data_IF_592658504088
#
_entry.id   IF_592658504088
#
_cell.length_a   1.000
_cell.length_b   1.000
_cell.length_c   1.000
_cell.angle_alpha   90.00
_cell.angle_beta   90.00
_cell.angle_gamma   90.00
#
_symmetry.space_group_name_H-M   'P 1'
#
loop_
_entity.id
_entity.type
_entity.pdbx_description
1 polymer ?
#
# COMPACT_ATOMS: atom_id res chain seq x y z
N UNK A 1 -18.84 -9.08 3.58
CA UNK A 1 -19.79 -7.89 4.53
C UNK A 1 -18.69 -7.18 5.90
N UNK A 2 -18.66 -6.24 6.16
CA UNK A 2 -18.10 -5.50 7.28
C UNK A 2 -19.08 -4.65 7.60
N UNK A 3 -18.84 -4.21 9.25
CA UNK A 3 -19.10 -3.31 10.17
C UNK A 3 -18.34 -2.05 10.02
N UNK A 4 -18.92 -0.85 9.13
CA UNK A 4 -18.06 0.14 8.93
C UNK A 4 -18.19 1.20 10.18
N UNK A 5 -17.55 1.60 10.99
CA UNK A 5 -17.77 1.83 12.48
C UNK A 5 -17.54 4.18 12.18
N UNK A 6 -18.45 4.51 12.74
CA UNK A 6 -18.91 5.96 12.37
C UNK A 6 -18.88 6.72 13.53
N UNK A 7 -18.43 7.81 14.02
CA UNK A 7 -19.28 8.54 15.09
C UNK A 7 -19.82 7.80 16.59
N UNK A 8 -19.20 6.60 16.73
CA UNK A 8 -19.71 5.71 18.21
C UNK A 8 -20.58 4.74 17.42
N UNK A 9 -21.59 4.39 16.41
CA UNK A 9 -22.02 3.32 15.63
C UNK A 9 -21.19 3.00 14.29
N UNK A 10 -22.19 1.94 14.24
CA UNK A 10 -21.78 1.09 13.19
C UNK A 10 -22.85 1.10 11.96
N UNK A 11 -22.39 0.91 10.52
CA UNK A 11 -23.60 0.03 9.88
C UNK A 11 -22.82 -1.08 8.84
N UNK A 12 -23.91 -1.76 8.27
CA UNK A 12 -23.52 -3.05 7.17
C UNK A 12 -23.45 -2.69 6.18
N UNK A 13 -21.88 -2.94 5.86
CA UNK A 13 -21.68 -2.58 4.42
C UNK A 13 -21.20 -3.59 3.15
N UNK A 14 -21.33 -3.94 2.26
CA UNK A 14 -20.36 -4.69 1.94
C UNK A 14 -18.84 -4.49 1.82
N UNK A 15 -18.16 -5.17 1.36
CA UNK A 15 -16.12 -5.44 1.83
C UNK A 15 -16.27 -4.57 0.45
N UNK A 16 -16.59 -4.55 -0.33
CA UNK A 16 -16.13 -3.56 -1.46
C UNK A 16 -16.01 -2.08 -1.30
N UNK A 17 -17.83 -1.82 -0.99
CA UNK A 17 -18.29 -0.41 -0.25
C UNK A 17 -17.42 -0.23 0.88
N UNK A 18 -16.94 -1.03 1.90
CA UNK A 18 -16.12 -0.37 2.99
C UNK A 18 -14.89 0.22 2.32
N UNK A 19 -14.23 -1.07 1.83
CA UNK A 19 -13.17 -0.21 1.10
C UNK A 19 -12.95 0.54 0.57
N UNK A 20 -13.58 1.15 -0.27
CA UNK A 20 -13.76 2.39 -1.53
C UNK A 20 -13.94 3.20 -0.53
N UNK A 21 -14.95 3.79 0.61
CA UNK A 21 -14.96 4.47 1.40
C UNK A 21 -14.01 4.83 2.76
N UNK A 22 -13.31 3.67 3.11
CA UNK A 22 -11.61 3.96 3.66
C UNK A 22 -10.68 4.78 2.94
N UNK A 23 -10.69 4.04 1.21
CA UNK A 23 -9.78 5.09 0.83
C UNK A 23 -9.88 6.00 0.35
N UNK A 24 -11.39 6.39 0.34
CA UNK A 24 -11.98 7.68 0.25
C UNK A 24 -11.77 8.44 1.34
N UNK A 25 -11.96 8.60 2.41
CA UNK A 25 -11.65 8.47 3.96
C UNK A 25 -10.07 9.10 3.94
N UNK A 26 -9.95 8.07 3.71
CA UNK A 26 -8.20 8.35 3.93
C UNK A 26 -7.26 9.60 2.57
N UNK A 27 -7.83 9.73 1.74
CA UNK A 27 -7.85 10.33 0.70
C UNK A 27 -8.10 12.26 0.33
N UNK A 28 -9.21 12.15 1.59
CA UNK A 28 -10.11 13.31 2.63
C UNK A 28 -9.43 14.27 2.95
N UNK A 29 -8.74 12.95 3.95
CA UNK A 29 -7.92 13.79 5.39
C UNK A 29 -6.44 14.21 4.60
N UNK A 30 -5.92 13.34 3.72
CA UNK A 30 -4.93 13.64 2.77
C UNK A 30 -5.01 14.98 2.47
N UNK A 31 -5.93 15.23 1.92
CA UNK A 31 -6.64 16.91 1.36
C UNK A 31 -6.67 17.63 2.25
N UNK A 32 -6.68 17.50 3.53
CA UNK A 32 -7.38 18.84 4.63
C UNK A 32 -8.87 18.76 4.20
N UNK A 33 -9.87 17.49 3.32
CA UNK A 33 -11.26 18.58 3.12
C UNK A 33 -12.04 17.63 3.58
N UNK A 34 -13.35 17.66 3.80
CA UNK A 34 -14.44 17.15 3.98
C UNK A 34 -15.93 16.55 2.80
N UNK A 35 -16.30 15.43 2.97
CA UNK A 35 -17.67 15.27 1.72
C UNK A 35 -18.37 14.78 2.14
N UNK A 36 -19.92 14.21 1.86
CA UNK A 36 -20.91 13.86 1.96
C UNK A 36 -20.83 12.79 1.20
N UNK A 37 -20.56 11.21 1.30
CA UNK A 37 -20.99 10.22 0.66
C UNK A 37 -22.22 9.08 1.17
N UNK A 38 -22.80 8.97 0.00
CA UNK A 38 -24.01 7.61 0.09
C UNK A 38 -23.37 6.67 -0.29
N UNK A 39 -23.97 5.64 0.67
CA UNK A 39 -23.06 4.50 0.94
C UNK A 39 -24.79 2.77 0.57
N UNK A 40 -24.55 1.54 -0.32
CA UNK A 40 -25.33 1.24 0.35
C UNK A 40 -25.65 0.31 1.81
N UNK A 41 -26.12 0.25 2.27
CA UNK A 41 -26.01 -0.14 3.54
C UNK A 41 -27.02 -1.30 4.36
N UNK A 42 -26.94 -2.45 4.96
CA UNK A 42 -28.34 -3.41 5.28
C UNK A 42 -28.34 -2.64 6.89
N UNK A 43 -29.27 -2.58 6.84
CA UNK A 43 -30.37 -2.44 8.35
C UNK A 43 -30.24 -3.81 9.09
N UNK A 44 -30.70 -3.45 10.18
CA UNK A 44 -30.95 -4.71 11.61
C UNK A 44 -31.82 -5.43 11.12
N UNK A 45 -33.03 -5.06 10.12
CA UNK A 45 -33.88 -5.54 9.83
C UNK A 45 -33.60 -6.62 8.22
N UNK A 46 -32.18 -7.10 8.01
CA UNK A 46 -31.72 -6.75 6.39
C UNK A 46 -32.46 -6.59 5.26
N UNK A 47 -33.06 -5.45 5.66
CA UNK A 47 -33.56 -4.80 4.33
C UNK A 47 -32.43 -3.67 4.07
N UNK A 48 -32.45 -3.62 2.45
CA UNK A 48 -31.17 -2.91 1.73
C UNK A 48 -31.63 -1.13 2.20
N UNK A 49 -30.63 -0.45 2.44
CA UNK A 49 -31.19 1.06 2.34
C UNK A 49 -29.63 2.13 2.21
N UNK A 50 -29.98 3.26 2.18
CA UNK A 50 -28.81 3.90 2.07
C UNK A 50 -28.22 4.42 3.14
N UNK A 51 -27.22 4.77 3.48
CA UNK A 51 -26.61 5.43 4.53
C UNK A 51 -25.97 6.68 3.99
N UNK A 52 -26.09 8.42 4.96
CA UNK A 52 -25.21 9.85 4.28
C UNK A 52 -24.22 9.51 5.75
N UNK A 53 -22.44 9.67 4.92
CA UNK A 53 -21.89 9.95 6.15
C UNK A 53 -21.09 11.20 5.47
N UNK A 54 -20.98 12.36 6.28
CA UNK A 54 -20.07 13.15 6.40
C UNK A 54 -18.91 12.78 6.98
N UNK A 55 -17.67 12.87 5.78
CA UNK A 55 -15.94 12.47 6.21
C UNK A 55 -15.52 13.45 6.38
N UNK A 56 -14.40 14.00 7.24
CA UNK A 56 -13.68 14.65 7.04
C UNK A 56 -12.38 14.23 8.25
N UNK A 57 -11.68 14.98 7.98
CA UNK A 57 -9.78 14.68 8.06
C UNK A 57 -9.72 14.38 10.00
N UNK A 58 -11.09 15.03 10.50
CA UNK A 58 -10.64 14.33 12.13
C UNK A 58 -11.98 13.22 12.26
N UNK A 59 -11.98 12.41 11.10
CA UNK A 59 -13.62 11.35 10.85
C UNK A 59 -12.72 10.28 11.84
N UNK A 60 -13.49 9.77 12.70
CA UNK A 60 -12.86 8.15 13.34
C UNK A 60 -13.34 7.38 12.76
N UNK A 61 -13.22 6.51 11.54
CA UNK A 61 -13.85 5.36 10.83
C UNK A 61 -12.74 4.06 11.22
N UNK A 62 -13.16 3.14 10.81
CA UNK A 62 -12.44 2.04 11.05
C UNK A 62 -13.88 0.62 10.60
N UNK A 63 -13.51 -0.43 10.15
CA UNK A 63 -13.94 -1.63 9.91
C UNK A 63 -14.38 -2.65 10.75
N UNK A 64 -14.61 -3.37 11.15
CA UNK A 64 -14.23 -5.44 11.69
C UNK A 64 -15.38 -5.86 10.52
N UNK A 65 -14.61 -7.13 10.01
CA UNK A 65 -15.55 -8.07 9.46
C UNK A 65 -16.35 -8.56 9.81
N UNK A 66 -17.48 -9.04 9.20
CA UNK A 66 -18.54 -9.84 10.00
C UNK A 66 -18.48 -11.40 9.26
N UNK A 67 -18.34 -12.35 10.01
CA UNK A 67 -18.68 -14.30 9.66
C UNK A 67 -20.29 -14.35 9.22
N UNK A 68 -19.69 -15.13 8.15
CA UNK A 68 -21.84 -15.56 7.74
C UNK A 68 -22.45 -14.87 7.05
N UNK A 69 -21.81 -13.51 6.60
CA UNK A 69 -22.80 -13.08 5.70
C UNK A 69 -23.17 -13.92 4.34
N UNK A 70 -24.65 -13.81 4.01
CA UNK A 70 -25.11 -14.30 2.73
C UNK A 70 -25.71 -13.46 1.55
N UNK A 71 -25.63 -12.14 2.10
CA UNK A 71 -26.24 -10.82 1.14
C UNK A 71 -25.20 -9.82 1.66
N UNK A 72 -24.37 -9.14 0.02
CA UNK A 72 -23.40 -8.15 0.19
C UNK A 72 -24.07 -7.07 -0.53
N UNK A 73 -24.88 -6.00 -0.23
CA UNK A 73 -25.23 -4.93 -0.49
C UNK A 73 -24.18 -4.13 -1.61
N UNK A 74 -23.71 -4.51 -2.32
CA UNK A 74 -23.16 -3.91 -3.80
C UNK A 74 -23.95 -3.03 -4.75
N UNK A 75 -23.34 -2.04 -4.91
CA UNK A 75 -23.38 -0.83 -5.94
C UNK A 75 -22.25 -0.54 -6.23
N UNK A 76 -22.14 -0.98 -8.09
CA UNK A 76 -21.16 -0.70 -8.32
C UNK A 76 -20.93 0.53 -8.68
N UNK A 77 -21.89 1.56 -8.83
CA UNK A 77 -21.70 2.79 -9.77
C UNK A 77 -21.31 3.48 -8.00
N UNK A 78 -22.26 3.34 -6.88
CA UNK A 78 -21.33 3.93 -5.91
C UNK A 78 -19.70 3.52 -5.34
N UNK A 79 -19.23 2.57 -5.31
CA UNK A 79 -17.83 1.83 -5.66
C UNK A 79 -17.01 2.88 -6.96
N UNK A 80 -17.90 2.51 -8.09
CA UNK A 80 -16.37 3.40 -9.52
C UNK A 80 -16.60 5.00 -8.86
N UNK A 81 -17.96 5.81 -8.50
CA UNK A 81 -17.88 6.87 -7.98
C UNK A 81 -16.58 7.13 -6.47
N UNK A 82 -16.65 6.44 -6.02
CA UNK A 82 -15.91 6.94 -4.84
C UNK A 82 -14.16 6.36 -5.04
N UNK A 83 -13.97 5.45 -5.80
CA UNK A 83 -12.49 5.49 -6.21
C UNK A 83 -12.00 6.84 -7.01
N UNK A 84 -12.98 7.06 -7.99
CA UNK A 84 -12.78 8.30 -8.91
C UNK A 84 -12.72 9.46 -8.26
N UNK A 85 -13.48 9.81 -7.16
CA UNK A 85 -13.21 10.49 -6.39
C UNK A 85 -12.03 10.69 -4.95
N UNK A 86 -11.69 9.64 -5.39
CA UNK A 86 -10.58 9.42 -4.22
C UNK A 86 -8.88 9.61 -4.92
N UNK A 87 -9.45 9.31 -6.84
CA UNK A 87 -8.54 9.22 -7.60
C UNK A 87 -8.00 11.19 -7.83
N UNK A 88 -9.29 12.07 -7.57
CA UNK A 88 -9.29 13.39 -7.95
C UNK A 88 -8.45 14.43 -6.91
N UNK A 89 -8.76 13.44 -5.34
CA UNK A 89 -8.00 14.40 -4.43
C UNK A 89 -6.71 13.79 -4.48
N UNK A 90 -6.01 12.66 -4.78
CA UNK A 90 -4.73 12.49 -4.75
C UNK A 90 -3.63 13.08 -5.73
N UNK A 91 -2.48 13.84 -5.13
CA UNK A 91 -1.72 14.31 -6.46
C UNK A 91 -1.66 14.05 -7.34
N UNK A 92 -1.83 14.67 -8.36
CA UNK A 92 -1.53 13.84 -9.67
C UNK A 92 0.12 14.17 -10.08
N UNK A 93 0.59 12.29 -9.69
CA UNK A 93 2.08 12.09 -10.14
C UNK A 93 2.05 12.05 -11.44
N UNK A 94 2.99 12.68 -11.84
CA UNK A 94 3.80 12.73 -13.19
C UNK A 94 3.49 11.72 -13.33
N UNK A 95 3.44 10.88 -13.79
CA UNK A 95 3.44 9.65 -14.59
C UNK A 95 4.76 10.07 -16.22
N UNK A 96 5.64 10.37 -15.86
CA UNK A 96 6.67 10.02 -16.89
C UNK A 96 6.26 8.93 -18.16
N UNK A 97 5.60 9.18 -18.99
CA UNK A 97 5.34 7.96 -19.82
C UNK A 97 6.99 7.54 -19.99
N UNK A 98 6.79 6.02 -20.50
CA UNK A 98 8.35 5.85 -21.25
C UNK A 98 9.35 6.51 -22.06
N UNK A 99 8.90 7.51 -22.69
CA UNK A 99 8.90 8.51 -23.47
C UNK A 99 10.07 9.01 -22.96
N UNK A 100 11.54 8.46 -22.94
CA UNK A 100 12.71 9.16 -23.20
C UNK A 100 13.65 7.87 -23.62
N UNK A 101 13.08 6.67 -23.88
CA UNK A 101 14.45 5.43 -24.47
C UNK A 101 15.24 5.88 -25.39
N UNK A 102 15.03 7.31 -26.14
CA UNK A 102 16.03 7.95 -27.07
C UNK A 102 16.87 8.57 -26.39
N UNK A 103 17.38 8.46 -25.22
CA UNK A 103 18.18 9.53 -24.25
C UNK A 103 19.55 8.00 -23.94
N UNK A 104 20.53 8.11 -24.85
CA UNK A 104 21.40 7.14 -24.50
C UNK A 104 21.55 6.70 -23.02
N UNK A 105 22.17 5.78 -22.62
CA UNK A 105 22.30 5.37 -20.82
C UNK A 105 23.44 6.26 -20.70
N UNK A 106 23.88 7.38 -20.27
CA UNK A 106 25.10 7.81 -20.05
C UNK A 106 25.64 6.70 -18.96
N UNK A 107 26.36 6.04 -19.49
CA UNK A 107 27.98 5.42 -18.85
C UNK A 107 28.67 6.54 -18.51
N UNK A 108 29.04 7.08 -17.25
CA UNK A 108 30.02 7.55 -16.94
C UNK A 108 31.78 7.36 -17.20
N UNK A 109 31.41 6.10 -18.01
CA UNK A 109 32.97 5.35 -19.17
C UNK A 109 33.25 5.86 -20.33
N UNK A 110 31.89 6.47 -20.93
CA UNK A 110 31.88 6.72 -21.97
C UNK A 110 32.04 8.13 -22.78
N UNK A 111 31.88 9.21 -21.36
CA UNK A 111 32.32 11.01 -21.84
C UNK A 111 33.61 10.56 -21.40
N UNK A 112 34.75 9.93 -21.36
CA UNK A 112 35.82 10.46 -20.70
C UNK A 112 36.58 9.88 -22.27
N UNK A 113 35.83 9.39 -23.36
CA UNK A 113 36.65 9.05 -25.00
C UNK A 113 36.78 10.49 -25.61
N UNK A 114 35.41 11.01 -25.82
CA UNK A 114 35.38 12.40 -26.74
C UNK A 114 36.64 13.29 -26.64
N UNK A 115 36.85 13.13 -25.19
CA UNK A 115 37.69 14.75 -25.05
C UNK A 115 39.43 14.29 -24.82
N UNK A 116 39.62 12.98 -25.05
CA UNK A 116 40.48 12.23 -24.84
C UNK A 116 41.23 11.98 -26.71
N UNK A 117 40.72 12.19 -27.95
CA UNK A 117 40.88 12.30 -28.87
C UNK A 117 41.27 13.68 -29.46
N UNK A 118 41.36 14.73 -28.45
CA UNK A 118 41.37 15.99 -29.49
C UNK A 118 42.62 16.23 -29.59
N UNK A 119 42.93 16.50 -30.93
CA UNK A 119 44.17 16.50 -31.84
C UNK A 119 44.98 17.96 -31.33
N UNK A 120 45.76 17.62 -30.20
CA UNK A 120 46.53 18.23 -29.18
C UNK A 120 47.18 17.76 -27.66
N UNK A 121 46.27 17.22 -27.25
CA UNK A 121 46.55 16.54 -25.93
C UNK A 121 48.18 15.64 -26.18
N UNK A 122 49.51 16.48 -26.03
CA UNK A 122 50.55 16.19 -25.59
C UNK A 122 51.02 15.03 -24.43
N UNK A 123 51.76 14.23 -24.21
CA UNK A 123 51.89 13.23 -23.58
C UNK A 123 52.93 13.57 -22.75
N UNK A 124 52.75 14.06 -21.95
CA UNK A 124 53.70 13.38 -20.52
C UNK A 124 53.65 12.76 -19.40
N UNK A 125 53.75 11.58 -19.15
CA UNK A 125 54.01 10.64 -18.59
C UNK A 125 54.08 10.93 -16.89
N UNK A 126 53.45 10.29 -16.09
CA UNK A 126 54.03 9.71 -14.53
C UNK A 126 53.90 8.73 -14.65
N UNK A 127 54.10 7.44 -14.14
CA UNK A 127 54.17 6.17 -13.72
C UNK A 127 53.76 6.61 -12.25
N UNK A 128 52.56 5.81 -11.54
CA UNK A 128 52.15 5.74 -10.02
C UNK A 128 51.54 4.40 -9.95
N UNK A 129 52.06 3.36 -9.41
CA UNK A 129 51.77 2.07 -9.08
C UNK A 129 50.60 1.71 -8.86
N UNK A 130 50.26 0.57 -9.27
CA UNK A 130 49.61 -0.63 -9.14
C UNK A 130 49.88 -0.95 -7.10
N UNK A 131 48.24 -0.79 -7.00
CA UNK A 131 47.82 -1.80 -5.59
C UNK A 131 46.73 -2.05 -5.39
N UNK A 132 45.68 -2.93 -5.77
CA UNK A 132 44.29 -3.24 -6.07
C UNK A 132 43.49 -3.19 -4.24
N UNK A 133 42.70 -2.93 -4.44
CA UNK A 133 41.90 -3.74 -3.28
C UNK A 133 40.80 -3.75 -3.59
N UNK A 134 39.80 -4.35 -4.82
CA UNK A 134 38.78 -5.64 -4.99
C UNK A 134 38.34 -5.85 -3.43
N UNK A 135 37.23 -5.29 -2.43
CA UNK A 135 36.61 -5.45 -1.43
C UNK A 135 35.18 -6.11 -1.95
N UNK A 136 35.47 -7.55 -2.91
CA UNK A 136 34.52 -8.71 -2.45
C UNK A 136 33.69 -8.45 -1.25
N UNK A 137 32.49 -8.13 -1.23
CA UNK A 137 31.35 -8.76 -0.20
C UNK A 137 30.73 -10.43 -0.46
N UNK A 138 31.10 -11.70 -0.93
CA UNK A 138 30.59 -12.40 -1.18
C UNK A 138 30.12 -13.24 0.34
N UNK A 139 29.38 -13.80 0.39
CA UNK A 139 28.74 -14.88 0.97
C UNK A 139 29.17 -15.49 1.89
N UNK A 140 28.49 -15.97 3.16
CA UNK A 140 28.79 -16.87 4.49
C UNK A 140 27.21 -17.61 4.38
N UNK A 141 26.98 -18.63 3.90
CA UNK A 141 25.80 -19.78 4.27
C UNK A 141 26.32 -21.09 4.83
N UNK A 142 26.02 -21.10 6.08
CA UNK A 142 25.84 -22.74 6.03
C UNK A 142 24.75 -22.74 7.13
N UNK A 143 23.46 -23.19 6.88
CA UNK A 143 23.07 -24.61 7.42
C UNK A 143 23.19 -25.30 8.29
N UNK A 144 22.77 -25.97 9.24
CA UNK A 144 20.86 -26.85 8.97
C UNK A 144 21.06 -27.53 10.18
N UNK A 145 19.98 -27.96 10.56
CA UNK A 145 19.62 -29.22 11.25
C UNK A 145 18.56 -29.08 12.28
N UNK A 146 16.64 -30.00 11.80
CA UNK A 146 15.85 -30.55 12.73
C UNK A 146 16.52 -31.61 13.26
N UNK A 147 15.68 -32.57 13.79
CA UNK A 147 14.25 -32.58 13.91
C UNK A 147 14.03 -32.86 15.28
N UNK A 148 12.39 -32.35 15.75
CA UNK A 148 11.77 -33.68 16.46
C UNK A 148 11.77 -33.89 17.59
N UNK A 149 10.69 -34.06 18.62
CA UNK A 149 10.82 -34.38 20.30
C UNK A 149 9.27 -33.69 20.98
N UNK A 150 8.29 -34.97 20.47
CA UNK A 150 6.74 -34.70 21.22
C UNK A 150 6.73 -34.91 22.94
N UNK A 151 5.77 -34.82 23.28
CA UNK A 151 4.88 -35.28 24.60
C UNK A 151 4.96 -33.82 25.37
N UNK A 152 4.14 -33.60 26.67
CA UNK A 152 3.15 -33.80 26.85
C UNK A 152 1.64 -32.98 27.23
N UNK A 153 0.69 -33.62 27.75
CA UNK A 153 -0.66 -32.93 28.15
C UNK A 153 -0.67 -32.18 29.45
N UNK A 154 -1.46 -31.03 29.73
CA UNK A 154 -2.37 -31.73 31.21
C UNK A 154 -3.41 -30.40 30.76
N UNK A 155 -4.41 -31.23 30.93
CA UNK A 155 -5.89 -30.29 30.78
C UNK A 155 -6.46 -29.53 32.30
N UNK A 156 -7.32 -28.96 32.49
CA UNK A 156 -8.53 -28.47 32.87
C UNK A 156 -7.87 -27.87 34.21
N UNK A 157 -9.01 -26.46 34.53
CA UNK A 157 -9.11 -26.10 35.96
C UNK A 157 -10.26 -25.43 35.40
N UNK A 158 -11.43 -25.49 35.80
CA UNK A 158 -13.27 -25.24 35.90
C UNK A 158 -12.93 -23.99 37.24
N UNK A 159 -13.69 -23.17 37.50
CA UNK A 159 -14.14 -22.61 38.07
C UNK A 159 -15.28 -22.19 38.00
N UNK A 160 -16.59 -22.78 38.36
CA UNK A 160 -18.05 -22.31 38.95
C UNK A 160 -17.89 -21.43 40.16
N UNK A 161 -18.95 -20.71 40.23
CA UNK A 161 -19.12 -19.83 41.93
C UNK A 161 -19.59 -18.71 41.34
N UNK A 162 -20.52 -17.93 42.55
CA UNK A 162 -22.10 -18.34 42.64
C UNK A 162 -22.41 -17.08 42.31
#
# INVERSE_FOLDING_TARGET
>A
MRRLHYSGSYMLVGDRTCKAVLRYARALAEADTSDIVSVPVVTEGGSKAYAHLLIGPASQVFSTPVENSQDEPVDEDVIRDLEEATLRLQPSRPAWPQEMLDIPDLDSESYGAEFANAPGADAEGAEGDDQGKASAHSSGAEAAAGPDGATDEHLAGARTGS
#
